data_IF_712874364270
#
_entry.id   IF_712874364270
#
_cell.length_a   1.000
_cell.length_b   1.000
_cell.length_c   1.000
_cell.angle_alpha   90.00
_cell.angle_beta   90.00
_cell.angle_gamma   90.00
#
_symmetry.space_group_name_H-M   'P 1'
#
loop_
_entity.id
_entity.type
_entity.pdbx_description
1 polymer ?
#
# COMPACT_ATOMS: atom_id res chain seq x y z
N UNK A 1 -11.03 -6.89 -0.11
CA UNK A 1 -12.11 -5.98 0.19
C UNK A 1 -13.30 -6.29 1.20
N UNK A 2 -13.81 -5.10 2.42
CA UNK A 2 -14.76 -5.78 3.10
C UNK A 2 -16.07 -4.65 3.07
N UNK A 3 -15.65 -3.86 2.23
CA UNK A 3 -16.81 -2.92 2.57
C UNK A 3 -17.16 -2.14 1.11
N UNK A 4 -17.99 -1.39 0.73
CA UNK A 4 -17.96 -0.21 -0.45
C UNK A 4 -17.19 0.71 -0.53
N UNK A 5 -16.38 1.23 -1.15
CA UNK A 5 -15.71 2.52 -1.58
C UNK A 5 -16.28 4.21 -0.79
N UNK A 6 -15.99 4.38 0.20
CA UNK A 6 -16.65 6.15 0.35
C UNK A 6 -15.04 6.95 -0.53
N UNK A 7 -15.72 7.91 -0.85
CA UNK A 7 -15.07 9.25 -2.11
C UNK A 7 -15.01 10.21 -0.56
N UNK A 8 -15.42 10.67 -0.59
CA UNK A 8 -15.37 12.01 0.56
C UNK A 8 -14.20 11.68 1.68
N UNK A 9 -14.19 11.01 2.25
CA UNK A 9 -13.22 9.93 3.49
C UNK A 9 -12.00 10.67 2.22
N UNK A 10 -11.26 10.99 3.14
CA UNK A 10 -9.30 11.66 3.13
C UNK A 10 -8.92 11.01 4.58
N UNK A 11 -7.69 10.31 4.03
CA UNK A 11 -7.03 9.75 5.09
C UNK A 11 -5.59 10.62 5.78
N UNK A 12 -4.95 10.72 6.56
CA UNK A 12 -3.80 11.23 6.77
C UNK A 12 -2.75 10.85 7.00
N UNK A 13 -2.79 9.00 6.89
CA UNK A 13 -1.80 8.20 6.89
C UNK A 13 -0.78 8.52 5.60
N UNK A 14 -1.46 8.80 4.56
CA UNK A 14 -0.43 8.66 2.99
C UNK A 14 0.78 9.11 3.31
N UNK A 15 1.75 9.21 2.51
CA UNK A 15 2.95 10.21 2.26
C UNK A 15 2.22 10.83 1.41
N UNK A 16 1.65 11.04 0.70
CA UNK A 16 1.06 12.09 -0.43
C UNK A 16 -0.61 12.38 -0.76
N UNK A 17 -0.92 13.78 -0.33
CA UNK A 17 -2.05 14.11 -0.48
C UNK A 17 -2.71 13.90 -1.63
N UNK A 18 -2.48 13.42 -2.36
CA UNK A 18 -3.43 12.84 -4.13
C UNK A 18 -4.38 12.26 -3.63
N UNK A 19 -3.86 10.78 -2.79
CA UNK A 19 -4.84 9.84 -2.36
C UNK A 19 -6.47 10.18 -1.92
N UNK A 20 -7.69 10.71 -2.91
CA UNK A 20 -8.98 10.58 -2.36
C UNK A 20 -9.57 9.58 -2.02
N UNK A 21 -10.66 9.25 -0.95
CA UNK A 21 -11.55 8.07 -0.91
C UNK A 21 -10.77 6.92 0.01
N UNK A 22 -11.70 6.08 0.07
CA UNK A 22 -10.88 4.93 1.17
C UNK A 22 -12.09 3.83 1.08
N UNK A 23 -11.36 2.40 1.10
CA UNK A 23 -12.80 1.29 1.59
C UNK A 23 -11.86 0.45 2.97
N UNK A 24 -13.10 -0.28 3.60
CA UNK A 24 -11.93 -1.13 4.37
C UNK A 24 -11.62 -2.40 3.88
N UNK A 25 -9.92 -3.01 4.01
CA UNK A 25 -9.39 -3.91 3.82
C UNK A 25 -9.24 -5.12 4.59
N UNK A 26 -9.27 -6.48 4.73
CA UNK A 26 -8.76 -7.22 5.63
C UNK A 26 -7.43 -7.84 5.18
N UNK A 27 -5.92 -7.80 5.64
CA UNK A 27 -5.02 -8.91 5.75
C UNK A 27 -5.48 -9.89 5.80
N UNK A 28 -5.27 -11.20 4.75
CA UNK A 28 -5.38 -11.79 4.98
C UNK A 28 -3.96 -12.82 4.55
N UNK A 29 -3.10 -12.75 3.90
CA UNK A 29 -1.50 -13.21 3.76
C UNK A 29 -0.57 -12.02 3.60
N UNK A 30 0.22 -11.87 4.46
CA UNK A 30 1.48 -10.78 5.00
C UNK A 30 2.72 -11.81 4.75
N UNK A 31 3.19 -11.52 3.74
CA UNK A 31 4.65 -12.15 3.01
C UNK A 31 4.80 -11.61 1.83
N UNK A 32 6.21 -11.44 1.57
CA UNK A 32 6.91 -11.32 0.35
C UNK A 32 6.88 -12.63 -0.27
N UNK A 33 6.69 -12.84 -1.61
CA UNK A 33 6.29 -13.86 -2.55
C UNK A 33 7.70 -13.46 -3.82
N UNK A 34 8.89 -14.24 -4.23
CA UNK A 34 9.62 -13.84 -5.22
C UNK A 34 8.61 -13.31 -6.50
N UNK A 35 9.51 -12.70 -7.55
CA UNK A 35 8.65 -12.63 -8.79
C UNK A 35 8.74 -13.83 -9.52
N UNK A 36 10.03 -14.22 -9.38
CA UNK A 36 10.50 -16.07 -10.35
C UNK A 36 9.35 -16.86 -10.32
N UNK A 37 8.68 -16.63 -8.99
CA UNK A 37 7.28 -17.83 -8.43
C UNK A 37 5.80 -17.52 -9.63
N UNK A 38 6.14 -16.40 -9.70
CA UNK A 38 4.42 -15.96 -10.33
C UNK A 38 4.74 -15.36 -12.03
N UNK A 39 5.84 -15.50 -12.48
CA UNK A 39 5.88 -14.87 -14.26
C UNK A 39 5.60 -15.99 -15.21
N UNK A 40 5.42 -17.42 -14.38
CA UNK A 40 4.70 -18.29 -15.12
C UNK A 40 3.30 -18.02 -15.68
N UNK A 41 2.55 -17.39 -14.86
CA UNK A 41 1.25 -17.42 -14.61
C UNK A 41 0.87 -15.77 -15.64
N UNK A 42 0.05 -16.15 -17.21
CA UNK A 42 0.12 -15.15 -17.89
C UNK A 42 -1.64 -14.56 -17.69
N UNK A 43 -1.94 -13.66 -18.58
CA UNK A 43 -2.65 -12.77 -18.14
C UNK A 43 -3.75 -12.36 -19.65
N UNK A 44 -4.54 -13.43 -20.09
CA UNK A 44 -5.36 -13.63 -21.51
C UNK A 44 -5.30 -11.96 -21.76
N UNK A 45 -6.37 -11.49 -20.83
CA UNK A 45 -6.75 -9.82 -20.73
C UNK A 45 -5.60 -8.90 -20.31
N UNK A 46 -4.40 -9.31 -20.32
CA UNK A 46 -3.35 -8.10 -20.62
C UNK A 46 -2.57 -9.11 -21.60
N UNK A 47 -2.23 -8.71 -22.56
CA UNK A 47 -1.98 -9.19 -23.82
C UNK A 47 -1.20 -10.16 -23.72
N UNK A 48 -1.25 -11.46 -22.92
CA UNK A 48 -0.57 -12.66 -22.53
C UNK A 48 0.91 -12.56 -21.55
N UNK A 49 1.15 -10.92 -20.80
CA UNK A 49 2.19 -10.64 -20.14
C UNK A 49 1.67 -11.41 -19.27
N UNK A 50 3.36 -11.88 -18.18
CA UNK A 50 3.37 -12.20 -16.57
C UNK A 50 2.42 -11.34 -16.01
N UNK A 51 1.82 -12.01 -14.93
CA UNK A 51 0.86 -11.31 -14.02
C UNK A 51 1.97 -10.26 -12.83
N UNK A 52 3.12 -10.25 -13.10
CA UNK A 52 4.52 -9.72 -12.44
C UNK A 52 4.14 -8.15 -12.89
N UNK A 53 3.63 -8.01 -14.36
CA UNK A 53 3.67 -6.71 -15.43
C UNK A 53 2.56 -6.17 -14.80
N UNK A 54 1.41 -6.39 -14.03
CA UNK A 54 0.46 -6.01 -13.84
C UNK A 54 0.72 -4.39 -13.68
N UNK A 55 -0.39 -3.45 -13.99
CA UNK A 55 -0.66 -2.71 -13.23
C UNK A 55 -1.19 -2.01 -12.35
N UNK A 56 -1.38 -1.29 -11.75
CA UNK A 56 -2.44 -0.52 -10.89
C UNK A 56 -4.09 -1.40 -10.94
N UNK A 57 -4.82 -1.85 -10.29
CA UNK A 57 -6.40 -2.16 -10.54
C UNK A 57 -6.42 -3.10 -11.78
N UNK A 58 -5.36 -4.14 -12.32
CA UNK A 58 -5.57 -4.95 -13.16
C UNK A 58 -6.27 -6.59 -12.40
N UNK A 59 -7.23 -6.66 -13.43
CA UNK A 59 -7.81 -7.85 -13.33
C UNK A 59 -7.14 -9.10 -13.45
N UNK A 60 -7.64 -9.92 -12.82
CA UNK A 60 -6.83 -11.16 -12.66
C UNK A 60 -8.09 -12.31 -12.85
N UNK A 61 -8.25 -12.94 -13.74
CA UNK A 61 -9.16 -14.40 -14.34
C UNK A 61 -9.05 -15.26 -12.96
N UNK A 62 -10.59 -15.76 -12.66
CA UNK A 62 -10.38 -16.86 -11.38
C UNK A 62 -9.26 -17.74 -11.76
N UNK A 63 -9.08 -18.36 -12.60
CA UNK A 63 -8.22 -19.65 -12.28
C UNK A 63 -6.64 -19.24 -12.29
N UNK A 64 -6.43 -18.14 -12.61
CA UNK A 64 -4.66 -17.38 -12.45
C UNK A 64 -4.97 -16.69 -10.86
N UNK A 65 -6.19 -16.52 -10.45
CA UNK A 65 -6.36 -15.70 -8.93
C UNK A 65 -5.74 -16.78 -8.13
N UNK A 66 -6.46 -17.83 -8.60
CA UNK A 66 -6.50 -19.36 -7.61
C UNK A 66 -5.03 -19.94 -7.70
N UNK A 67 -4.27 -19.89 -8.50
CA UNK A 67 -2.94 -20.04 -8.62
C UNK A 67 -2.16 -19.25 -7.96
N UNK A 68 -2.76 -18.04 -7.89
CA UNK A 68 -1.30 -17.12 -7.35
C UNK A 68 -1.86 -17.26 -5.88
N UNK A 69 -2.68 -17.41 -5.55
CA UNK A 69 -3.32 -17.94 -4.01
C UNK A 69 -2.67 -19.34 -3.78
N UNK A 70 -2.58 -20.31 -4.28
CA UNK A 70 -2.04 -21.42 -3.91
C UNK A 70 -0.11 -21.14 -3.45
N UNK A 71 0.53 -20.36 -4.68
CA UNK A 71 1.80 -20.19 -4.65
C UNK A 71 1.37 -19.68 -3.20
N UNK A 72 1.16 -18.25 -2.87
CA UNK A 72 1.26 -17.44 -1.67
C UNK A 72 1.06 -18.45 -0.25
N UNK A 73 0.36 -19.63 -0.53
CA UNK A 73 0.17 -20.43 0.68
C UNK A 73 1.20 -21.41 0.67
N UNK A 74 1.76 -21.78 -0.11
CA UNK A 74 2.70 -22.61 -0.21
C UNK A 74 4.26 -22.77 -0.06
N UNK A 75 4.34 -21.55 -0.38
CA UNK A 75 5.81 -20.48 -0.28
C UNK A 75 6.30 -20.90 0.81
N UNK A 76 7.48 -21.36 1.34
CA UNK A 76 7.88 -21.21 2.41
C UNK A 76 9.04 -20.52 3.33
N UNK A 77 9.16 -19.15 2.31
CA UNK A 77 9.51 -17.75 2.89
C UNK A 77 9.02 -17.58 4.29
N UNK A 78 9.66 -16.60 4.95
CA UNK A 78 9.14 -16.29 5.95
C UNK A 78 9.37 -14.94 6.24
N UNK A 79 9.81 -14.08 5.45
CA UNK A 79 10.12 -12.58 5.44
C UNK A 79 9.06 -11.90 4.78
N UNK A 80 8.62 -10.85 5.57
CA UNK A 80 7.44 -9.74 5.29
C UNK A 80 7.54 -8.83 5.99
N UNK A 81 6.66 -7.49 5.17
CA UNK A 81 7.07 -6.23 5.82
C UNK A 81 6.84 -6.46 6.98
N UNK A 82 6.36 -7.37 7.48
CA UNK A 82 6.25 -7.28 9.66
C UNK A 82 7.77 -6.93 10.38
N UNK A 83 8.61 -7.67 9.74
CA UNK A 83 9.71 -7.94 10.18
C UNK A 83 10.78 -7.02 10.22
N UNK A 84 10.24 -5.88 9.32
CA UNK A 84 10.18 -4.30 9.69
C UNK A 84 9.51 -3.33 10.05
N UNK A 85 8.63 -3.74 10.96
CA UNK A 85 7.48 -3.45 11.54
C UNK A 85 7.80 -1.80 11.93
N UNK A 86 8.89 -2.28 13.39
CA UNK A 86 9.54 -1.07 14.37
C UNK A 86 9.90 -0.04 13.48
N UNK A 87 10.64 -0.54 12.46
CA UNK A 87 11.22 0.94 11.20
C UNK A 87 10.55 1.25 10.66
N UNK A 88 9.47 1.09 10.65
CA UNK A 88 8.16 1.94 9.60
C UNK A 88 7.45 3.22 10.88
N UNK A 89 7.13 1.75 12.12
CA UNK A 89 6.70 3.02 13.02
C UNK A 89 7.40 4.44 13.77
N UNK A 90 8.84 3.57 13.69
CA UNK A 90 9.75 5.12 14.25
C UNK A 90 10.32 5.91 12.77
N UNK A 91 10.13 5.87 11.88
CA UNK A 91 9.66 6.99 10.71
C UNK A 91 8.46 7.63 10.85
N UNK A 92 7.65 6.64 11.08
CA UNK A 92 5.92 7.57 10.93
C UNK A 92 6.68 8.51 11.88
N UNK A 93 6.91 8.33 13.72
CA UNK A 93 6.99 9.16 14.45
C UNK A 93 7.97 10.16 14.30
N UNK A 94 9.28 9.89 13.19
CA UNK A 94 10.04 11.30 12.94
C UNK A 94 9.51 11.88 11.94
N UNK A 95 8.20 11.70 10.96
CA UNK A 95 7.68 12.38 10.06
C UNK A 95 6.61 13.06 10.53
N UNK A 96 5.87 12.71 11.72
CA UNK A 96 4.77 13.52 12.26
C UNK A 96 5.37 14.63 12.71
N UNK A 97 6.41 13.99 13.81
CA UNK A 97 7.21 15.10 14.70
C UNK A 97 7.72 16.47 14.29
N UNK A 98 8.20 16.48 12.48
CA UNK A 98 8.53 17.07 11.93
C UNK A 98 7.70 17.68 11.45
N UNK A 99 6.23 17.18 10.72
CA UNK A 99 4.59 18.10 10.27
C UNK A 99 4.40 19.31 11.35
N UNK A 100 4.57 18.28 12.63
CA UNK A 100 4.40 19.48 13.61
C UNK A 100 5.23 20.60 14.17
N UNK A 101 6.47 20.39 13.86
CA UNK A 101 7.85 21.36 13.61
C UNK A 101 7.45 22.71 13.01
N UNK A 102 7.42 22.37 11.36
CA UNK A 102 6.63 22.72 10.39
C UNK A 102 5.47 23.84 10.58
N UNK A 103 4.60 23.36 11.48
CA UNK A 103 3.06 23.43 11.46
C UNK A 103 2.86 25.22 12.53
N UNK A 104 4.31 24.86 13.52
CA UNK A 104 4.21 25.30 14.50
C UNK A 104 5.06 27.33 13.88
N UNK A 105 6.11 26.67 13.05
CA UNK A 105 7.10 28.18 12.50
C UNK A 105 6.27 28.52 11.20
N UNK A 106 5.23 28.00 10.88
CA UNK A 106 4.43 29.12 9.97
C UNK A 106 3.32 29.76 10.48
N UNK A 107 2.58 29.18 11.94
CA UNK A 107 1.88 29.80 12.85
C UNK A 107 2.88 31.24 13.11
N UNK A 108 3.39 30.62 13.63
CA UNK A 108 4.47 31.90 14.44
C UNK A 108 5.01 33.04 13.33
N UNK A 109 5.23 32.50 12.02
CA UNK A 109 5.53 33.29 10.88
C UNK A 109 4.11 34.11 10.57
N UNK A 110 3.18 33.73 10.42
CA UNK A 110 1.55 34.20 10.29
C UNK A 110 1.46 35.41 11.34
N UNK A 111 1.54 35.13 12.36
CA UNK A 111 1.33 36.21 13.87
C UNK A 111 2.39 37.53 13.40
N UNK A 112 3.42 37.15 13.39
CA UNK A 112 4.69 38.41 12.59
C UNK A 112 4.15 39.67 11.65
N UNK A 113 3.41 39.16 10.77
CA UNK A 113 2.95 39.13 9.76
C UNK A 113 1.61 40.22 9.83
N UNK A 114 1.06 39.94 10.79
CA UNK A 114 -0.45 40.63 10.95
C UNK A 114 -0.44 41.81 12.05
N UNK A 115 0.63 41.91 12.56
CA UNK A 115 1.13 43.84 13.20
C UNK A 115 1.24 44.50 12.34
#
# INVERSE_FOLDING_TARGET
>A
MVGPVDFNRTVEYWQQDKWQGCFPVKWHIIKDVQNSSLRHIKLGNNENKPVTNSRDTQEVEFEQGMEILKIFKDDEGTSSILDDFKFYEDREKKMLEKKAKQDKSQKQGKSLWTL
#
